data_IF_547276388563
#
_entry.id   IF_547276388563
#
_cell.length_a   1.000
_cell.length_b   1.000
_cell.length_c   1.000
_cell.angle_alpha   90.00
_cell.angle_beta   90.00
_cell.angle_gamma   90.00
#
_symmetry.space_group_name_H-M   'P 1'
#
loop_
_entity.id
_entity.type
_entity.pdbx_description
1 polymer ?
#
# COMPACT_ATOMS: atom_id res chain seq x y z
N UNK A 1 0.06 -17.88 -2.26
CA UNK A 1 0.26 -17.66 -4.17
C UNK A 1 1.44 -17.75 -4.46
N UNK A 2 1.64 -18.57 -5.10
CA UNK A 2 3.60 -18.69 -5.57
C UNK A 2 3.86 -17.18 -6.01
N UNK A 3 3.47 -16.77 -6.88
CA UNK A 3 4.16 -15.65 -7.54
C UNK A 3 2.81 -14.36 -7.77
N UNK A 4 2.38 -13.27 -7.27
CA UNK A 4 0.88 -12.34 -7.73
C UNK A 4 1.25 -10.89 -7.27
N UNK A 5 0.27 -9.87 -7.41
CA UNK A 5 0.77 -8.75 -6.84
C UNK A 5 -0.98 -8.55 -6.48
N UNK A 6 -1.26 -7.64 -5.08
CA UNK A 6 -2.37 -6.98 -4.81
C UNK A 6 -2.43 -5.30 -5.15
N UNK A 7 -3.64 -5.06 -6.03
CA UNK A 7 -3.78 -3.73 -5.99
C UNK A 7 -4.81 -3.40 -4.73
N UNK A 8 -4.10 -2.06 -3.93
CA UNK A 8 -4.46 -1.32 -2.70
C UNK A 8 -4.42 -0.25 -3.32
N UNK A 9 -5.53 0.84 -3.00
CA UNK A 9 -5.66 2.70 -3.58
C UNK A 9 -4.79 3.38 -3.50
N UNK A 10 -4.88 4.43 -5.25
CA UNK A 10 -3.70 4.69 -5.79
C UNK A 10 -2.81 4.07 -6.38
N UNK A 11 -1.52 4.03 -5.69
CA UNK A 11 -0.62 3.60 -6.56
C UNK A 11 0.28 2.43 -5.81
N UNK A 12 -0.27 1.78 -4.69
CA UNK A 12 -0.20 0.57 -3.74
C UNK A 12 -0.14 -0.36 -4.56
N UNK A 13 0.72 -0.82 -5.06
CA UNK A 13 1.08 -2.66 -4.90
C UNK A 13 1.86 -3.48 -3.57
N UNK A 14 1.03 -4.29 -3.62
CA UNK A 14 1.52 -5.51 -2.66
C UNK A 14 1.96 -6.79 -3.33
N UNK A 15 3.26 -6.77 -3.86
CA UNK A 15 3.30 -8.07 -4.39
C UNK A 15 4.28 -9.39 -3.47
N UNK A 16 3.77 -10.32 -4.37
CA UNK A 16 3.84 -11.33 -3.51
C UNK A 16 4.66 -12.54 -3.88
N UNK A 17 5.52 -13.47 -3.14
CA UNK A 17 6.45 -14.44 -3.82
C UNK A 17 6.60 -15.39 -2.48
N UNK A 18 5.66 -16.22 -2.61
CA UNK A 18 5.60 -17.60 -1.30
C UNK A 18 4.88 -16.25 -0.43
N UNK A 19 4.82 -15.23 0.00
CA UNK A 19 4.31 -14.22 1.31
C UNK A 19 3.92 -13.05 0.35
N UNK A 20 4.05 -11.88 1.30
CA UNK A 20 3.98 -10.60 0.96
C UNK A 20 5.24 -10.26 1.00
N UNK A 21 6.01 -9.56 -0.15
CA UNK A 21 7.48 -9.06 -0.02
C UNK A 21 8.07 -7.70 -0.24
N UNK A 22 7.28 -7.27 -0.67
CA UNK A 22 7.29 -5.83 -1.47
C UNK A 22 5.79 -4.92 -1.28
N UNK A 23 5.34 -3.69 -0.84
CA UNK A 23 5.24 -3.13 -1.02
C UNK A 23 5.38 -1.44 -1.28
N UNK A 24 4.54 -0.72 -2.87
CA UNK A 24 5.25 0.43 -3.34
C UNK A 24 3.71 1.51 -2.45
N UNK A 25 4.69 2.60 -2.64
CA UNK A 25 4.06 3.79 -2.28
C UNK A 25 2.46 3.59 -1.42
N UNK A 26 2.93 2.91 -0.31
CA UNK A 26 1.60 2.53 0.82
C UNK A 26 0.77 3.69 1.61
N UNK A 27 0.15 4.10 0.82
CA UNK A 27 -0.78 5.17 1.84
C UNK A 27 -2.14 4.46 2.43
N UNK A 28 -1.81 3.85 3.33
CA UNK A 28 -2.90 3.20 3.57
C UNK A 28 -3.94 3.52 4.86
N UNK A 29 -3.37 4.69 5.51
CA UNK A 29 -3.72 5.43 6.77
C UNK A 29 -3.62 7.11 6.71
N UNK A 30 -4.34 7.74 6.96
CA UNK A 30 -4.08 9.27 6.85
C UNK A 30 -5.26 9.87 6.16
N UNK A 31 -4.67 11.40 5.70
CA UNK A 31 -5.44 12.29 5.06
C UNK A 31 -4.20 12.90 5.03
N UNK A 32 -3.89 13.86 3.96
CA UNK A 32 -2.99 15.04 3.23
C UNK A 32 -4.15 15.89 2.99
N UNK A 33 -3.17 16.71 2.74
CA UNK A 33 -4.02 18.76 2.46
C UNK A 33 -5.17 18.98 3.13
N UNK A 34 -5.30 19.32 4.38
CA UNK A 34 -6.17 19.34 5.66
C UNK A 34 -7.35 18.33 5.19
N UNK A 35 -7.45 17.19 4.69
CA UNK A 35 -8.14 16.34 4.88
C UNK A 35 -8.98 16.09 3.60
N UNK A 36 -8.27 17.31 1.94
CA UNK A 36 -8.42 17.15 1.15
C UNK A 36 -8.62 15.86 -0.15
N UNK A 37 -7.34 15.29 0.71
CA UNK A 37 -6.94 13.99 0.30
C UNK A 37 -7.09 13.13 1.19
N UNK A 38 -7.85 11.65 0.83
CA UNK A 38 -8.09 10.49 1.60
C UNK A 38 -7.91 9.45 0.63
N UNK A 39 -7.77 8.22 0.70
CA UNK A 39 -8.44 7.14 -0.07
C UNK A 39 -9.85 7.22 -0.15
N UNK A 40 -9.98 6.99 -1.21
CA UNK A 40 -11.68 6.52 -1.51
C UNK A 40 -12.75 5.27 -1.06
N UNK A 41 -12.02 4.44 -0.55
CA UNK A 41 -12.33 3.80 0.18
C UNK A 41 -11.59 3.16 1.32
N UNK A 42 -12.61 2.28 2.57
CA UNK A 42 -11.31 1.96 3.37
C UNK A 42 -10.71 0.76 3.18
N UNK A 43 -9.38 0.61 3.15
CA UNK A 43 -8.23 -0.56 3.26
C UNK A 43 -8.04 -1.67 3.75
N UNK A 44 -9.17 -2.98 3.20
CA UNK A 44 -9.44 -4.03 3.87
C UNK A 44 -8.50 -4.47 5.04
N UNK A 45 -8.35 -4.71 6.28
CA UNK A 45 -7.61 -5.42 7.22
C UNK A 45 -6.68 -6.56 6.83
N UNK A 46 -6.82 -7.09 5.98
CA UNK A 46 -6.03 -8.40 5.36
C UNK A 46 -4.84 -7.50 4.76
N UNK A 47 -4.88 -6.50 3.95
CA UNK A 47 -4.28 -6.04 3.21
C UNK A 47 -3.63 -5.04 3.25
N UNK A 48 -3.97 -4.28 5.09
CA UNK A 48 -3.17 -3.29 5.76
C UNK A 48 -2.14 -4.77 6.40
N UNK A 49 -2.45 -6.09 6.92
CA UNK A 49 -1.76 -7.14 7.36
C UNK A 49 -0.73 -7.45 6.25
N UNK A 50 -1.14 -7.61 4.99
CA UNK A 50 -0.21 -7.58 3.92
C UNK A 50 0.95 -6.24 3.83
N UNK A 51 0.80 -5.13 3.97
CA UNK A 51 1.72 -4.02 3.90
C UNK A 51 2.65 -4.31 5.12
N UNK A 52 2.05 -4.19 6.29
CA UNK A 52 2.66 -4.94 7.33
C UNK A 52 3.88 -5.84 7.33
N UNK A 53 3.40 -6.46 6.76
CA UNK A 53 4.18 -7.74 6.69
C UNK A 53 5.38 -8.09 5.70
N UNK A 54 5.26 -7.35 4.62
CA UNK A 54 6.56 -7.04 3.78
C UNK A 54 7.55 -5.94 4.24
N UNK A 55 8.50 -7.21 3.47
CA UNK A 55 10.49 -6.64 4.14
C UNK A 55 10.98 -5.35 3.68
N UNK A 56 10.10 -4.99 2.52
CA UNK A 56 10.71 -4.11 1.68
C UNK A 56 9.59 -3.09 1.43
N UNK A 57 9.60 -1.49 1.38
CA UNK A 57 8.87 -0.77 1.09
C UNK A 57 9.68 -0.28 -0.46
N UNK A 58 9.20 0.15 -1.23
CA UNK A 58 9.16 1.21 -2.16
C UNK A 58 8.33 2.47 -2.82
N UNK A 59 9.20 4.02 -2.43
CA UNK A 59 8.76 4.68 -2.15
C UNK A 59 9.32 5.44 -3.43
N UNK A 60 8.10 5.79 -4.87
CA UNK A 60 8.69 6.15 -5.66
C UNK A 60 9.24 8.14 -5.43
N UNK A 61 8.46 8.57 -5.10
CA UNK A 61 9.10 10.03 -4.91
C UNK A 61 8.38 10.31 -3.28
N UNK A 62 8.92 11.62 -3.09
CA UNK A 62 8.19 12.41 -1.97
C UNK A 62 7.20 13.09 -1.82
N UNK A 63 5.85 12.52 -2.45
CA UNK A 63 4.70 13.48 -2.53
C UNK A 63 3.74 12.72 -1.41
N UNK A 64 2.70 14.01 -0.80
CA UNK A 64 2.11 13.07 0.29
C UNK A 64 1.22 11.69 0.29
N UNK A 65 0.57 11.49 -0.71
CA UNK A 65 0.37 10.02 -1.19
C UNK A 65 0.72 9.33 -1.53
N UNK A 66 2.33 9.35 -1.49
CA UNK A 66 2.97 8.45 -1.59
C UNK A 66 3.58 7.15 -0.53
#
# INVERSE_FOLDING_TARGET
>A
MDLGFETIGNACLICHDGGPVLATDPWIKGSAYFGSWTTSHEIPPEQQAHVKACKYLWISHGHPIT
#
